data_IF_934939963843
#
_entry.id   IF_934939963843
#
_cell.length_a   1.000
_cell.length_b   1.000
_cell.length_c   1.000
_cell.angle_alpha   90.00
_cell.angle_beta   90.00
_cell.angle_gamma   90.00
#
_symmetry.space_group_name_H-M   'P 1'
#
loop_
_entity.id
_entity.type
_entity.pdbx_description
1 polymer ?
#
# COMPACT_ATOMS: atom_id res chain seq x y z
N UNK A 1 18.11 -5.85 -27.94
CA UNK A 1 17.26 -4.91 -28.28
C UNK A 1 16.40 -4.51 -26.96
N UNK A 2 16.48 -2.73 -27.18
CA UNK A 2 15.81 -2.28 -25.98
C UNK A 2 14.22 -2.22 -26.91
N UNK A 3 12.94 -2.29 -26.16
CA UNK A 3 11.92 -2.39 -26.65
C UNK A 3 10.84 -1.68 -25.93
N UNK A 4 10.18 -0.48 -26.27
CA UNK A 4 8.83 0.37 -25.82
C UNK A 4 7.90 0.04 -25.88
N UNK A 5 7.04 -0.03 -24.76
CA UNK A 5 5.27 -0.82 -25.30
C UNK A 5 4.71 0.20 -24.69
N UNK A 6 3.31 0.19 -24.90
CA UNK A 6 2.37 0.54 -24.01
C UNK A 6 1.38 -0.63 -23.32
N UNK A 7 1.40 -0.15 -21.97
CA UNK A 7 0.64 -0.99 -21.24
C UNK A 7 -0.54 -0.82 -20.39
N UNK A 8 -1.83 -1.16 -19.64
CA UNK A 8 -2.45 -0.80 -19.09
C UNK A 8 -2.04 -1.29 -17.92
N UNK A 9 -1.82 -0.61 -16.53
CA UNK A 9 -1.89 -0.77 -15.39
C UNK A 9 -2.89 0.05 -14.48
N UNK A 10 -3.48 -0.73 -13.64
CA UNK A 10 -4.76 -0.14 -12.79
C UNK A 10 -5.53 1.12 -13.60
N UNK A 11 -6.00 0.51 -15.03
CA UNK A 11 -6.99 1.30 -15.81
C UNK A 11 -6.22 2.34 -16.54
N UNK A 12 -4.71 2.90 -16.24
CA UNK A 12 -4.01 4.04 -16.86
C UNK A 12 -3.10 3.11 -17.96
N UNK A 13 -3.08 4.36 -19.12
CA UNK A 13 -1.86 4.24 -19.94
C UNK A 13 -0.47 4.25 -19.73
N UNK A 14 0.65 3.04 -19.71
CA UNK A 14 1.99 3.81 -19.29
C UNK A 14 3.13 3.07 -20.33
N UNK A 15 4.14 3.87 -20.62
CA UNK A 15 5.24 3.55 -21.07
C UNK A 15 6.24 2.84 -20.88
N UNK A 16 6.47 1.24 -20.73
CA UNK A 16 6.65 0.08 -20.08
C UNK A 16 8.19 0.19 -20.73
N UNK A 17 9.27 -0.13 -20.21
CA UNK A 17 10.92 -1.01 -21.09
C UNK A 17 10.93 -2.09 -20.29
N UNK A 18 10.81 -3.22 -21.12
CA UNK A 18 11.19 -4.90 -20.88
C UNK A 18 12.87 -4.83 -20.64
N UNK A 19 13.47 -5.35 -19.55
CA UNK A 19 14.35 -5.31 -19.32
C UNK A 19 14.97 -7.06 -19.62
N UNK A 20 16.24 -7.42 -19.38
CA UNK A 20 16.14 -8.93 -20.09
C UNK A 20 16.25 -10.22 -19.01
N UNK A 21 15.56 -9.81 -17.87
CA UNK A 21 15.03 -10.29 -16.93
C UNK A 21 13.58 -10.82 -17.27
N UNK A 22 12.85 -9.89 -18.28
CA UNK A 22 11.33 -10.74 -18.49
C UNK A 22 10.64 -9.19 -18.42
N UNK A 23 10.99 -8.98 -17.14
CA UNK A 23 10.36 -7.80 -16.44
C UNK A 23 9.96 -6.55 -17.34
N UNK A 24 8.96 -6.33 -16.96
CA UNK A 24 8.27 -4.51 -17.41
C UNK A 24 8.65 -3.45 -16.38
N UNK A 25 9.05 -2.47 -16.61
CA UNK A 25 9.39 -1.57 -15.51
C UNK A 25 8.32 0.13 -16.56
N UNK A 26 7.46 0.48 -15.63
CA UNK A 26 7.01 1.98 -16.08
C UNK A 26 7.96 2.88 -16.34
N UNK A 27 8.04 3.76 -17.20
CA UNK A 27 9.25 4.70 -17.23
C UNK A 27 8.99 5.67 -16.58
N UNK A 28 9.75 6.40 -15.89
CA UNK A 28 9.06 7.95 -15.02
C UNK A 28 8.97 8.78 -15.55
N UNK A 29 8.36 9.89 -15.61
CA UNK A 29 8.36 11.22 -16.10
C UNK A 29 9.19 12.16 -15.28
N UNK A 30 9.64 13.20 -16.05
CA UNK A 30 10.66 13.90 -15.44
C UNK A 30 10.17 14.79 -14.50
N UNK A 31 11.05 14.38 -13.31
CA UNK A 31 10.76 15.52 -11.50
C UNK A 31 10.47 16.24 -11.55
N UNK A 32 10.95 17.44 -12.27
CA UNK A 32 10.83 18.45 -12.42
C UNK A 32 9.75 19.40 -12.68
N UNK A 33 8.16 18.03 -13.41
CA UNK A 33 7.35 18.92 -13.90
C UNK A 33 6.15 18.41 -12.84
N UNK A 34 6.75 16.46 -12.48
CA UNK A 34 6.06 15.58 -12.05
C UNK A 34 6.18 16.05 -10.38
N UNK A 35 5.53 15.77 -9.18
CA UNK A 35 5.89 15.83 -7.83
C UNK A 35 5.39 14.42 -7.59
N UNK A 36 6.80 14.06 -6.90
CA UNK A 36 7.31 12.57 -6.09
C UNK A 36 7.53 12.74 -5.24
N UNK A 37 6.98 11.74 -4.43
CA UNK A 37 7.32 11.54 -3.21
C UNK A 37 7.21 10.32 -2.68
N UNK A 38 8.17 9.69 -1.92
CA UNK A 38 8.64 8.02 -1.10
C UNK A 38 9.23 7.94 -0.57
N UNK A 39 9.19 6.96 0.52
CA UNK A 39 9.61 5.84 1.21
C UNK A 39 10.59 4.87 0.80
N UNK A 40 11.96 5.19 0.93
CA UNK A 40 12.86 3.81 0.70
C UNK A 40 13.49 3.56 1.61
N UNK A 41 14.11 2.05 0.97
CA UNK A 41 14.61 1.28 2.47
C UNK A 41 15.98 2.23 2.56
N UNK A 42 16.77 1.95 4.56
CA UNK A 42 18.65 2.55 4.48
C UNK A 42 19.17 1.04 4.97
N UNK A 43 20.05 1.44 4.92
CA UNK A 43 21.12 0.16 5.68
C UNK A 43 21.07 1.00 7.02
N UNK A 44 20.48 1.72 7.26
CA UNK A 44 20.70 2.22 9.00
C UNK A 44 19.63 2.19 9.92
N UNK A 45 19.86 2.62 10.76
CA UNK A 45 18.41 2.75 11.87
C UNK A 45 17.09 3.53 11.80
N UNK A 46 17.00 4.31 10.29
CA UNK A 46 16.21 5.03 9.56
C UNK A 46 15.39 4.32 8.35
N UNK A 47 14.19 5.04 7.85
CA UNK A 47 13.73 4.96 6.49
C UNK A 47 14.19 6.04 5.91
N UNK A 48 14.43 6.22 4.42
CA UNK A 48 14.68 6.75 3.34
C UNK A 48 13.47 7.64 3.22
N UNK A 49 13.17 8.74 3.99
CA UNK A 49 11.98 9.56 3.34
C UNK A 49 12.25 11.19 1.91
N UNK A 50 11.28 11.38 0.81
CA UNK A 50 11.62 12.20 0.02
C UNK A 50 10.33 12.98 -0.39
N UNK A 51 9.95 14.20 -0.29
CA UNK A 51 9.06 14.46 -0.71
C UNK A 51 7.61 14.63 -0.15
N UNK A 52 7.62 13.48 0.92
CA UNK A 52 6.17 13.55 2.28
C UNK A 52 7.05 12.91 3.46
N UNK A 53 6.42 13.26 4.59
CA UNK A 53 6.83 12.84 5.85
C UNK A 53 6.48 11.82 6.16
N UNK A 54 7.02 10.74 7.57
CA UNK A 54 7.11 9.62 7.82
C UNK A 54 6.85 9.62 9.38
N UNK A 55 5.44 9.02 9.68
CA UNK A 55 5.56 8.84 11.36
C UNK A 55 5.54 7.36 11.17
N UNK A 56 5.85 6.69 12.39
CA UNK A 56 5.48 5.07 12.71
C UNK A 56 5.67 5.22 14.32
N UNK A 57 4.69 3.77 14.55
CA UNK A 57 4.15 3.38 15.97
C UNK A 57 4.87 1.79 15.59
N UNK A 58 5.48 1.53 16.67
CA UNK A 58 6.23 0.60 16.90
C UNK A 58 8.01 0.97 15.86
N UNK A 59 8.72 -0.49 16.23
CA UNK A 59 9.93 -0.88 15.97
C UNK A 59 10.50 -0.81 14.76
N UNK A 60 11.01 0.15 13.72
CA UNK A 60 11.62 0.55 12.72
C UNK A 60 12.99 -0.43 12.71
N UNK A 61 13.13 -1.70 11.70
CA UNK A 61 14.67 -1.70 11.83
C UNK A 61 14.85 -2.40 10.12
N UNK A 62 15.80 -2.76 9.25
CA UNK A 62 16.09 -3.19 8.35
C UNK A 62 16.66 -4.09 7.98
N UNK A 63 16.29 -5.20 8.08
CA UNK A 63 16.39 -6.29 7.94
C UNK A 63 17.84 -6.40 6.80
N UNK A 64 18.95 -7.30 6.82
CA UNK A 64 19.92 -7.89 5.69
C UNK A 64 19.23 -8.76 4.50
N UNK A 65 20.06 -8.18 3.93
CA UNK A 65 19.23 -9.16 2.74
C UNK A 65 20.36 -10.59 2.83
N UNK A 66 18.90 -11.65 2.43
CA UNK A 66 19.25 -13.15 2.52
C UNK A 66 18.77 -13.41 0.91
N UNK A 67 19.40 -14.72 0.49
CA UNK A 67 19.13 -15.29 -0.75
C UNK A 67 18.14 -16.37 -0.54
N UNK A 68 16.96 -16.36 0.49
CA UNK A 68 16.20 -17.40 0.51
C UNK A 68 14.93 -17.51 0.13
N UNK A 69 14.49 -16.52 -0.02
CA UNK A 69 13.01 -15.87 -0.71
C UNK A 69 13.09 -14.79 -1.23
N UNK A 70 12.16 -14.40 -2.28
CA UNK A 70 12.17 -13.31 -2.55
C UNK A 70 11.50 -11.93 -1.59
N UNK A 71 11.13 -12.22 -1.11
CA UNK A 71 10.81 -10.63 0.46
C UNK A 71 12.11 -10.47 1.31
N UNK A 72 12.93 -11.93 1.46
CA UNK A 72 14.43 -11.56 2.01
C UNK A 72 16.08 -11.08 0.79
N UNK A 73 15.66 -11.37 -0.09
CA UNK A 73 16.16 -10.80 -1.50
C UNK A 73 16.56 -9.54 -1.68
N UNK A 74 14.99 -8.99 -1.50
CA UNK A 74 14.52 -7.45 -1.68
C UNK A 74 15.25 -6.37 -0.02
N UNK A 75 15.98 -5.26 -0.68
CA UNK A 75 16.03 -4.31 0.40
C UNK A 75 14.59 -3.78 0.98
N UNK A 76 14.57 -3.69 2.04
CA UNK A 76 13.43 -3.52 3.01
C UNK A 76 13.69 -3.07 4.43
N UNK A 77 12.55 -2.09 4.54
CA UNK A 77 12.49 -1.80 6.18
C UNK A 77 11.61 -2.59 6.84
N UNK A 78 11.49 -3.36 8.19
CA UNK A 78 10.06 -4.28 9.03
C UNK A 78 10.01 -3.15 10.03
N UNK A 79 8.16 -3.25 10.27
CA UNK A 79 7.84 -2.43 11.67
C UNK A 79 7.54 -3.35 11.82
N UNK A 80 7.75 -3.57 13.21
CA UNK A 80 6.98 -4.75 14.56
C UNK A 80 6.47 -3.97 15.57
N UNK A 81 5.46 -4.47 15.97
CA UNK A 81 4.39 -3.59 17.11
C UNK A 81 5.48 -4.43 18.91
N UNK A 82 4.75 -3.60 19.64
CA UNK A 82 5.36 -4.24 20.46
C UNK A 82 4.59 -5.61 20.67
N UNK A 83 5.15 -6.41 21.67
CA UNK A 83 4.49 -7.87 22.06
C UNK A 83 3.23 -8.11 22.96
N UNK A 84 3.02 -7.06 23.56
CA UNK A 84 1.25 -6.47 24.46
C UNK A 84 -0.06 -6.65 23.61
N UNK A 85 -0.83 -6.94 24.37
CA UNK A 85 -2.06 -6.70 24.42
C UNK A 85 -2.13 -5.54 23.47
N UNK A 86 -2.86 -5.57 22.23
CA UNK A 86 -3.66 -4.01 21.54
C UNK A 86 -2.46 -3.24 21.12
N UNK A 87 -1.50 -4.17 20.76
CA UNK A 87 -0.15 -2.97 20.08
C UNK A 87 -0.21 -3.39 18.58
N UNK A 88 0.12 -2.22 18.02
CA UNK A 88 0.33 -1.91 16.56
C UNK A 88 1.68 -1.97 15.73
N UNK A 89 1.94 -1.88 14.70
CA UNK A 89 2.76 -1.36 13.24
C UNK A 89 1.80 -0.67 12.79
N UNK A 90 1.94 1.06 12.86
CA UNK A 90 1.36 2.00 12.49
C UNK A 90 2.76 2.39 11.68
N UNK A 91 2.60 2.65 10.58
CA UNK A 91 3.39 3.46 8.99
C UNK A 91 2.64 4.08 8.71
N UNK A 92 2.95 5.93 8.57
CA UNK A 92 2.10 6.86 8.27
C UNK A 92 2.55 7.72 7.27
N UNK A 93 2.40 8.91 6.43
CA UNK A 93 2.43 9.76 6.64
C UNK A 93 1.39 10.57 7.66
N UNK A 94 2.41 11.45 8.31
CA UNK A 94 1.92 12.36 9.13
C UNK A 94 2.08 13.95 8.35
N UNK A 95 1.40 13.82 6.87
CA UNK A 95 0.97 14.83 6.55
C UNK A 95 0.13 14.90 4.80
N UNK A 96 -0.92 15.44 4.49
CA UNK A 96 -1.78 14.75 3.41
C UNK A 96 -0.70 14.96 2.37
N UNK A 97 -0.76 13.70 1.20
CA UNK A 97 0.17 13.61 0.19
C UNK A 97 -0.52 13.74 -1.07
N UNK A 98 -1.49 13.26 -1.53
CA UNK A 98 -2.64 13.33 -2.19
C UNK A 98 -4.17 13.09 -2.14
N UNK A 99 -5.19 13.87 -3.17
CA UNK A 99 -6.31 13.57 -3.03
C UNK A 99 -7.20 13.49 -4.74
N UNK A 100 -8.14 12.86 -4.44
CA UNK A 100 -8.94 13.01 -5.93
C UNK A 100 -8.80 14.14 -6.85
N UNK A 101 -9.60 15.09 -6.34
CA UNK A 101 -9.78 16.46 -7.02
C UNK A 101 -11.20 16.78 -7.02
N UNK A 102 -11.80 17.78 -7.27
CA UNK A 102 -13.14 18.52 -7.18
C UNK A 102 -13.37 19.46 -8.55
N UNK A 103 -12.70 19.46 -9.44
CA UNK A 103 -12.45 20.27 -10.48
C UNK A 103 -11.11 20.10 -11.47
N UNK A 104 -11.93 20.07 -12.47
CA UNK A 104 -10.68 20.07 -13.92
C UNK A 104 -9.45 20.52 -13.53
N UNK A 105 -8.45 19.39 -13.66
CA UNK A 105 -6.79 19.92 -13.71
C UNK A 105 -6.59 19.60 -11.96
N UNK A 106 -7.49 19.49 -11.08
CA UNK A 106 -6.99 19.19 -9.62
C UNK A 106 -6.84 17.99 -9.32
N UNK A 107 -5.95 17.34 -7.95
CA UNK A 107 -5.84 16.59 -7.57
C UNK A 107 -4.88 15.10 -8.72
N UNK A 108 -5.31 13.85 -8.71
CA UNK A 108 -5.15 12.85 -9.20
C UNK A 108 -4.04 12.63 -8.65
N UNK A 109 -3.68 11.16 -8.69
CA UNK A 109 -2.41 11.10 -8.01
C UNK A 109 -2.02 8.87 -8.50
N UNK A 110 -1.16 8.96 -8.79
CA UNK A 110 -0.35 7.30 -8.96
C UNK A 110 0.17 6.97 -7.67
N UNK A 111 -0.04 6.53 -7.16
CA UNK A 111 0.29 5.50 -5.70
C UNK A 111 0.71 3.70 -5.64
N UNK A 112 2.04 3.59 -5.28
CA UNK A 112 2.64 2.52 -5.43
C UNK A 112 3.06 1.55 -4.32
N UNK A 113 2.87 0.75 -3.68
CA UNK A 113 3.31 0.32 -2.38
C UNK A 113 3.96 -0.95 -2.87
N UNK A 114 4.83 -1.07 -2.08
CA UNK A 114 5.65 -2.64 -2.08
C UNK A 114 5.78 -3.31 -0.85
N UNK A 115 5.42 -4.32 -0.19
CA UNK A 115 5.25 -4.85 1.18
C UNK A 115 5.31 -6.58 1.02
N UNK A 116 5.36 -6.94 2.54
CA UNK A 116 5.03 -8.71 2.63
C UNK A 116 4.91 -8.83 4.06
N UNK A 117 4.40 -9.97 4.82
CA UNK A 117 3.84 -9.94 5.85
C UNK A 117 5.18 -10.88 6.79
N UNK A 118 5.42 -10.44 8.43
CA UNK A 118 6.88 -10.95 9.11
C UNK A 118 6.13 -11.69 10.45
N UNK A 119 4.73 -11.22 10.71
CA UNK A 119 4.15 -11.53 11.68
C UNK A 119 2.44 -11.76 11.76
N UNK A 120 2.52 -12.33 12.44
CA UNK A 120 0.66 -12.40 12.13
C UNK A 120 0.10 -13.07 13.19
N UNK A 121 -0.91 -12.62 13.93
CA UNK A 121 -2.02 -13.51 14.14
C UNK A 121 -2.90 -13.48 14.67
N UNK A 122 -3.16 -14.38 14.87
CA UNK A 122 -4.91 -14.72 14.63
C UNK A 122 -6.29 -14.04 14.57
N UNK A 123 -6.06 -13.13 15.07
CA UNK A 123 -7.29 -12.71 15.73
C UNK A 123 -6.69 -10.62 14.68
N UNK A 124 -5.63 -10.33 14.70
CA UNK A 124 -5.33 -9.10 13.75
C UNK A 124 -5.70 -8.99 12.88
N UNK A 125 -5.49 -7.74 12.49
CA UNK A 125 -5.96 -7.12 11.45
C UNK A 125 -4.82 -6.49 10.48
N UNK A 126 -4.92 -5.73 8.99
CA UNK A 126 -4.03 -5.06 8.37
C UNK A 126 -4.55 -4.59 7.31
N UNK A 127 -3.98 -3.54 7.34
CA UNK A 127 -4.49 -2.03 6.09
C UNK A 127 -3.02 -1.22 5.29
N UNK A 128 -3.24 -1.35 4.24
CA UNK A 128 -2.06 -0.91 2.88
C UNK A 128 -3.00 -0.46 1.97
N UNK A 129 -2.39 1.04 1.98
CA UNK A 129 -3.13 1.85 0.79
C UNK A 129 -2.74 3.57 0.97
N UNK A 130 -4.02 4.38 1.22
CA UNK A 130 -4.41 5.44 1.43
C UNK A 130 -5.03 5.66 2.51
N UNK A 131 -5.15 6.47 2.85
CA UNK A 131 -5.86 6.95 3.94
C UNK A 131 -6.51 8.30 4.40
N UNK A 132 -7.63 8.73 4.81
CA UNK A 132 -7.95 10.14 5.21
C UNK A 132 -7.59 10.42 6.89
N UNK A 133 -6.30 10.17 7.08
CA UNK A 133 -5.71 10.59 8.15
C UNK A 133 -4.38 10.23 8.50
N UNK A 134 -3.77 11.35 9.24
CA UNK A 134 -2.18 11.70 9.16
C UNK A 134 -2.41 11.20 10.51
N UNK A 135 -2.87 11.43 11.54
CA UNK A 135 -2.65 10.70 12.72
C UNK A 135 -2.41 9.11 12.91
N UNK A 136 -2.53 8.65 13.89
CA UNK A 136 -2.07 7.76 14.69
C UNK A 136 -3.64 6.62 14.74
N UNK A 137 -3.81 5.60 14.30
CA UNK A 137 -4.98 4.97 14.12
C UNK A 137 -5.19 4.12 15.14
N UNK A 138 -6.69 3.43 15.89
CA UNK A 138 -6.57 3.28 17.12
C UNK A 138 -6.06 1.90 17.14
N UNK A 139 -5.71 1.30 18.24
CA UNK A 139 -4.99 -0.06 18.55
C UNK A 139 -5.73 -1.62 18.01
N UNK A 140 -7.03 -1.03 18.41
CA UNK A 140 -7.93 -1.68 18.43
C UNK A 140 -8.96 -1.89 17.00
N UNK A 141 -8.39 -0.95 15.92
CA UNK A 141 -9.28 -1.03 14.58
C UNK A 141 -9.59 -2.08 14.15
N UNK A 142 -10.73 -2.13 13.58
CA UNK A 142 -11.53 -3.34 13.18
C UNK A 142 -11.49 -2.96 11.27
N UNK A 143 -11.53 -3.83 10.66
CA UNK A 143 -11.45 -3.41 9.12
C UNK A 143 -12.76 -3.10 8.73
N UNK A 144 -13.60 -3.45 9.47
CA UNK A 144 -15.33 -2.60 8.90
C UNK A 144 -15.20 -1.04 9.61
N UNK A 145 -13.96 -1.02 10.15
CA UNK A 145 -14.39 1.06 10.65
C UNK A 145 -13.46 1.56 10.02
N UNK A 146 -13.03 0.89 8.75
CA UNK A 146 -11.93 1.70 7.97
C UNK A 146 -12.90 2.56 7.17
N UNK A 147 -12.58 3.92 7.15
CA UNK A 147 -13.48 5.02 6.92
C UNK A 147 -12.08 5.96 5.73
N UNK A 148 -13.02 6.61 4.46
CA UNK A 148 -12.47 7.26 3.63
C UNK A 148 -11.03 7.02 3.32
N UNK A 149 -11.16 5.39 2.54
CA UNK A 149 -10.27 4.85 2.28
C UNK A 149 -9.65 4.12 0.94
N UNK A 150 -8.49 3.70 0.50
CA UNK A 150 -8.60 2.77 -0.52
C UNK A 150 -7.36 1.97 -0.23
N UNK A 151 -7.34 1.37 -0.67
CA UNK A 151 -6.44 -0.17 -0.42
C UNK A 151 -6.67 -1.63 -0.47
N UNK A 152 -5.90 -2.35 0.30
CA UNK A 152 -6.13 -3.73 0.78
C UNK A 152 -5.47 -4.27 2.01
N UNK A 153 -6.37 -4.97 2.68
CA UNK A 153 -6.38 -5.77 3.68
C UNK A 153 -6.73 -6.56 4.41
N UNK A 154 -7.10 -6.98 5.59
CA UNK A 154 -7.21 -8.42 6.53
C UNK A 154 -7.63 -8.05 7.24
N UNK A 155 -8.73 -8.80 7.82
CA UNK A 155 -9.11 -9.54 9.28
C UNK A 155 -8.92 -11.13 9.47
N UNK A 156 -8.38 -11.23 10.74
CA UNK A 156 -7.77 -12.74 10.88
C UNK A 156 -8.83 -13.24 11.28
N UNK A 157 -9.21 -14.12 11.57
CA UNK A 157 -10.41 -15.12 11.69
C UNK A 157 -11.48 -15.09 11.13
N UNK A 158 -12.11 -13.83 9.74
CA UNK A 158 -12.77 -13.47 8.95
C UNK A 158 -12.52 -14.40 7.65
N UNK A 159 -11.08 -13.74 6.90
CA UNK A 159 -10.73 -13.45 6.05
C UNK A 159 -9.36 -14.42 5.72
N UNK A 160 -10.19 -15.25 4.42
CA UNK A 160 -8.33 -16.68 4.40
C UNK A 160 -7.64 -15.42 3.36
N UNK A 161 -8.54 -14.80 2.29
CA UNK A 161 -7.52 -13.67 1.28
C UNK A 161 -7.54 -12.56 1.74
N UNK A 162 -6.60 -11.80 1.01
CA UNK A 162 -6.73 -10.44 1.09
C UNK A 162 -8.28 -9.77 0.71
N UNK A 163 -8.67 -8.78 0.97
CA UNK A 163 -9.45 -7.99 -0.02
C UNK A 163 -9.02 -6.85 -0.38
N UNK A 164 -9.59 -6.30 -1.26
CA UNK A 164 -9.86 -5.12 -1.87
C UNK A 164 -10.33 -4.29 -0.77
N UNK A 165 -10.08 -3.03 -0.24
CA UNK A 165 -10.62 -2.06 0.71
C UNK A 165 -11.20 -0.52 0.38
N UNK A 166 -12.42 -0.08 0.34
CA UNK A 166 -12.57 1.53 -0.10
C UNK A 166 -13.47 1.49 0.70
N UNK A 167 -13.42 3.00 1.15
CA UNK A 167 -14.44 3.60 1.05
C UNK A 167 -15.55 4.95 1.31
N UNK A 168 -15.59 5.95 0.92
CA UNK A 168 -16.19 7.02 1.21
C UNK A 168 -16.51 7.89 2.37
N UNK A 169 -16.18 7.73 3.47
CA UNK A 169 -16.11 8.26 4.40
C UNK A 169 -17.40 8.17 5.08
N UNK A 170 -18.67 7.34 5.57
CA UNK A 170 -19.29 6.47 5.60
C UNK A 170 -19.75 5.71 5.54
N UNK A 171 -20.03 4.80 7.22
CA UNK A 171 -20.93 3.58 6.82
C UNK A 171 -19.58 2.24 6.90
N UNK A 172 -19.89 1.27 6.49
CA UNK A 172 -18.50 0.14 6.54
C UNK A 172 -18.27 -0.02 5.32
N UNK A 173 -16.75 -0.27 5.39
CA UNK A 173 -16.08 -0.17 4.18
C UNK A 173 -16.32 -1.43 2.77
N UNK A 174 -16.78 -0.95 1.61
CA UNK A 174 -16.82 -2.11 0.73
C UNK A 174 -15.23 -2.98 0.99
N UNK A 175 -15.60 -4.18 0.56
CA UNK A 175 -14.77 -5.62 0.98
C UNK A 175 -14.91 -6.20 -0.32
N UNK A 176 -13.60 -6.51 -1.12
CA UNK A 176 -13.99 -7.49 -1.94
C UNK A 176 -12.74 -8.54 -1.72
N UNK A 177 -12.98 -9.77 -1.98
CA UNK A 177 -12.25 -10.84 -1.66
C UNK A 177 -11.31 -10.95 -3.42
N UNK A 178 -10.00 -10.92 -3.13
CA UNK A 178 -9.36 -10.84 -4.32
C UNK A 178 -9.05 -12.64 -4.69
N UNK A 179 -9.38 -13.72 -3.88
CA UNK A 179 -9.49 -15.04 -4.65
C UNK A 179 -8.05 -15.70 -3.91
N UNK A 180 -8.25 -17.11 -4.24
CA UNK A 180 -7.03 -18.22 -3.22
C UNK A 180 -5.82 -18.01 -3.72
N UNK A 181 -5.53 -17.19 -4.84
CA UNK A 181 -3.92 -16.49 -5.19
C UNK A 181 -3.72 -15.54 -4.21
N UNK A 182 -3.96 -14.89 -3.94
CA UNK A 182 -3.55 -13.70 -2.71
C UNK A 182 -4.05 -14.55 -1.31
N UNK A 183 -3.54 -15.25 -0.67
CA UNK A 183 -3.55 -16.21 1.21
C UNK A 183 -2.68 -14.51 1.92
N UNK A 184 -3.93 -14.54 2.91
CA UNK A 184 -3.03 -13.64 3.62
C UNK A 184 -2.28 -14.21 4.74
N UNK A 185 -2.19 -15.51 4.71
CA UNK A 185 -1.36 -16.48 5.91
C UNK A 185 0.05 -17.28 5.19
N UNK A 186 0.16 -15.89 4.65
CA UNK A 186 1.48 -16.29 3.58
C UNK A 186 2.66 -14.76 4.11
N UNK A 187 3.68 -15.40 5.02
CA UNK A 187 4.13 -14.79 5.74
C UNK A 187 5.69 -13.98 4.30
N UNK A 188 5.70 -14.60 3.42
CA UNK A 188 7.00 -15.08 2.43
C UNK A 188 6.17 -14.48 1.40
N UNK A 189 4.83 -14.21 1.09
CA UNK A 189 4.70 -12.99 -0.64
C UNK A 189 4.78 -11.77 -0.18
N UNK A 190 5.20 -11.15 -1.36
CA UNK A 190 5.57 -9.72 -2.05
C UNK A 190 4.06 -9.63 -2.34
N UNK A 191 3.58 -8.37 -2.20
CA UNK A 191 2.40 -7.89 -2.35
C UNK A 191 3.07 -6.98 -3.26
N UNK A 192 2.46 -6.07 -4.60
CA UNK A 192 2.86 -4.70 -5.33
C UNK A 192 1.12 -4.23 -5.32
N UNK A 193 0.78 -3.07 -4.53
CA UNK A 193 -0.60 -2.44 -4.75
C UNK A 193 -0.07 -0.72 -5.62
N UNK A 194 -1.01 -1.10 -6.46
CA UNK A 194 -0.90 0.35 -7.61
C UNK A 194 -2.18 0.53 -7.33
N UNK A 195 -2.59 1.97 -6.92
CA UNK A 195 -3.59 3.00 -6.85
C UNK A 195 -3.52 3.85 -7.96
N UNK A 196 -4.00 4.11 -8.79
CA UNK A 196 -4.19 5.48 -9.97
C UNK A 196 -5.85 6.27 -10.33
N UNK A 197 -5.73 7.22 -9.76
CA UNK A 197 -6.69 8.06 -10.28
C UNK A 197 -6.61 9.46 -10.95
N UNK A 198 -6.93 9.52 -12.07
CA UNK A 198 -7.18 10.65 -12.83
C UNK A 198 -7.16 11.88 -11.70
N UNK A 199 -6.27 13.49 -12.03
CA UNK A 199 -7.17 14.56 -11.63
C UNK A 199 -9.01 14.74 -12.11
N UNK A 200 -9.52 14.92 -11.11
CA UNK A 200 -10.89 14.78 -10.77
C UNK A 200 -11.84 14.03 -11.51
N UNK A 201 -10.83 13.04 -11.51
CA UNK A 201 -11.47 11.30 -11.88
C UNK A 201 -12.88 10.75 -10.82
N UNK A 202 -13.97 10.22 -11.48
CA UNK A 202 -14.83 9.73 -10.48
C UNK A 202 -14.73 8.46 -10.58
N UNK A 203 -13.51 7.70 -10.62
CA UNK A 203 -13.20 6.21 -10.82
C UNK A 203 -11.50 6.44 -9.91
N UNK A 204 -11.28 5.20 -9.53
CA UNK A 204 -10.10 4.75 -8.83
C UNK A 204 -9.58 3.62 -9.86
N UNK A 205 -8.56 3.08 -10.42
CA UNK A 205 -8.34 2.04 -10.67
C UNK A 205 -7.07 1.47 -9.84
N UNK A 206 -6.96 -0.03 -9.78
CA UNK A 206 -6.56 -0.46 -8.69
C UNK A 206 -5.72 -1.65 -9.28
N UNK A 207 -4.75 -2.82 -8.93
CA UNK A 207 -3.91 -3.09 -9.60
C UNK A 207 -3.09 -3.51 -8.32
N UNK A 208 -3.36 -5.42 -8.20
CA UNK A 208 -2.36 -6.11 -7.26
C UNK A 208 -1.58 -7.35 -8.46
N UNK A 209 -0.61 -7.34 -7.47
CA UNK A 209 0.25 -8.28 -8.31
C UNK A 209 1.12 -9.13 -6.66
N UNK A 210 1.23 -10.68 -6.51
CA UNK A 210 1.91 -11.28 -5.86
C UNK A 210 2.69 -11.70 -6.58
N UNK A 211 3.94 -11.04 -6.29
CA UNK A 211 5.21 -10.76 -6.66
C UNK A 211 6.08 -12.44 -6.91
N UNK A 212 5.80 -13.67 -6.09
CA UNK A 212 6.63 -14.77 -5.78
C UNK A 212 5.63 -15.48 -7.13
N UNK A 213 4.31 -15.62 -6.81
CA UNK A 213 3.17 -16.61 -8.24
C UNK A 213 3.19 -15.77 -9.77
N UNK A 214 3.41 -14.58 -9.30
CA UNK A 214 3.21 -13.73 -10.60
C UNK A 214 1.62 -13.75 -10.85
N UNK A 215 0.33 -13.99 -9.79
CA UNK A 215 -0.93 -13.71 -9.70
C UNK A 215 -1.03 -12.05 -9.85
N UNK A 216 -2.17 -11.46 -10.85
CA UNK A 216 -2.53 -9.89 -10.51
C UNK A 216 -4.02 -9.87 -10.62
N UNK A 217 -4.68 -9.20 -10.03
CA UNK A 217 -5.87 -8.40 -10.57
C UNK A 217 -5.90 -6.95 -10.53
N UNK A 218 -6.89 -6.49 -11.38
CA UNK A 218 -7.26 -5.35 -11.71
C UNK A 218 -8.72 -4.77 -11.43
N UNK A 219 -9.09 -3.83 -10.90
CA UNK A 219 -10.17 -3.10 -11.34
C UNK A 219 -10.07 -1.69 -11.36
N UNK A 220 -11.62 -1.42 -11.78
CA UNK A 220 -11.72 -0.38 -11.80
C UNK A 220 -12.81 0.20 -10.84
N UNK A 221 -12.52 0.90 -9.99
CA UNK A 221 -13.95 1.26 -8.88
C UNK A 221 -14.29 2.66 -9.15
N UNK A 222 -15.76 2.48 -9.14
CA UNK A 222 -16.47 4.22 -9.09
C UNK A 222 -17.04 4.43 -7.94
N UNK A 223 -17.53 3.59 -6.61
CA UNK A 223 -18.35 3.67 -5.74
C UNK A 223 -17.83 3.33 -4.54
N UNK A 224 -18.49 3.86 -3.66
CA UNK A 224 -18.08 4.20 -1.81
C UNK A 224 -16.18 4.27 -2.17
N UNK A 225 -15.47 5.02 -2.95
CA UNK A 225 -14.40 5.75 -2.98
C UNK A 225 -14.22 6.83 -2.63
N UNK A 226 -12.74 6.90 -1.88
CA UNK A 226 -12.43 8.24 -0.85
C UNK A 226 -13.15 9.45 -1.40
N UNK A 227 -14.01 10.22 -0.55
CA UNK A 227 -14.83 11.57 -0.91
C UNK A 227 -13.50 12.23 -1.95
N UNK A 228 -14.27 13.03 -2.55
CA UNK A 228 -13.37 14.18 -3.67
C UNK A 228 -12.65 14.76 -2.94
N UNK A 229 -13.42 15.25 -2.33
CA UNK A 229 -12.48 16.64 -1.27
C UNK A 229 -11.37 16.14 -0.26
N UNK A 230 -11.82 14.90 0.48
CA UNK A 230 -10.71 14.44 1.11
C UNK A 230 -9.22 13.98 0.72
N UNK A 231 -8.32 14.57 1.73
CA UNK A 231 -7.07 14.09 1.33
C UNK A 231 -6.61 13.23 2.36
N UNK A 232 -5.84 12.41 1.28
CA UNK A 232 -5.30 10.80 2.15
C UNK A 232 -3.95 10.90 2.09
N UNK A 233 -3.06 10.09 2.76
CA UNK A 233 -1.78 9.94 3.27
C UNK A 233 -1.71 8.36 3.09
N UNK A 234 -0.34 8.04 2.73
CA UNK A 234 0.56 6.54 2.90
C UNK A 234 -0.20 6.27 4.03
N UNK A 235 -0.42 4.76 4.23
CA UNK A 235 -0.96 3.65 5.43
C UNK A 235 0.30 2.17 5.23
N UNK A 236 0.06 2.07 6.35
CA UNK A 236 1.18 0.53 6.58
C UNK A 236 0.59 0.20 7.70
N UNK A 237 -0.45 -0.81 7.92
CA UNK A 237 -1.34 -0.64 9.22
C UNK A 237 -1.08 -1.95 9.58
N UNK A 238 -0.70 -2.78 10.90
CA UNK A 238 -1.12 -4.12 11.40
C UNK A 238 -1.52 -3.48 12.80
N UNK A 239 -2.62 -4.41 13.50
CA UNK A 239 -3.13 -4.80 14.92
C UNK A 239 -2.54 -6.68 15.13
N UNK A 240 -2.23 -6.58 16.50
CA UNK A 240 -2.14 -8.08 17.09
C UNK A 240 -3.72 -8.39 17.60
N UNK A 241 -4.90 -7.87 17.15
CA UNK A 241 -6.25 -8.03 17.93
C UNK A 241 -6.05 -8.57 18.87
N UNK A 242 -5.42 -7.84 20.03
CA UNK A 242 -5.43 -8.17 21.37
C UNK A 242 -4.78 -9.31 21.87
N UNK A 243 -4.31 -10.20 20.72
CA UNK A 243 -3.14 -11.24 21.35
C UNK A 243 -1.44 -10.53 21.95
N UNK A 244 -1.71 -10.99 22.77
CA UNK A 244 -0.40 -10.41 23.09
C UNK A 244 1.12 -11.05 22.84
N UNK A 245 1.32 -10.57 21.62
CA UNK A 245 2.51 -11.07 20.97
C UNK A 245 2.35 -9.94 19.84
N UNK A 246 3.62 -9.98 19.23
CA UNK A 246 4.10 -9.06 18.11
C UNK A 246 3.35 -8.61 17.06
N UNK A 247 2.82 -8.07 16.04
CA UNK A 247 2.32 -8.26 14.29
C UNK A 247 3.82 -7.38 13.71
N UNK A 248 3.91 -8.07 12.33
CA UNK A 248 5.17 -7.07 12.03
C UNK A 248 4.96 -7.76 10.32
N UNK A 249 4.89 -6.07 9.84
CA UNK A 249 5.28 -6.22 8.24
C UNK A 249 6.72 -5.75 7.79
N UNK A 250 6.96 -6.12 6.77
CA UNK A 250 8.46 -5.48 5.85
C UNK A 250 7.67 -5.01 4.37
N UNK A 251 8.46 -3.59 4.35
CA UNK A 251 7.95 -2.73 3.15
C UNK A 251 9.52 -2.16 2.13
N UNK A 252 9.20 -2.33 1.09
CA UNK A 252 10.46 -2.37 0.15
C UNK A 252 10.27 -1.46 -0.33
N UNK A 253 9.18 -0.31 -0.47
CA UNK A 253 9.25 0.65 -1.19
C UNK A 253 7.50 1.59 -1.04
N UNK A 254 7.48 2.92 -0.60
CA UNK A 254 6.16 3.58 -0.75
C UNK A 254 6.69 5.07 -1.74
N UNK A 255 5.65 4.77 -3.11
CA UNK A 255 5.56 5.74 -3.71
C UNK A 255 4.40 6.54 -4.16
N UNK A 256 4.42 7.91 -4.41
CA UNK A 256 3.46 8.36 -4.50
C UNK A 256 3.77 9.77 -5.85
N UNK A 257 3.01 9.86 -6.44
CA UNK A 257 2.73 10.64 -7.70
C UNK A 257 1.91 11.68 -8.11
N UNK A 258 1.98 13.22 -7.99
CA UNK A 258 0.65 13.82 -8.17
C UNK A 258 0.85 14.87 -9.26
N UNK A 259 -0.10 14.67 -10.27
CA UNK A 259 0.14 15.63 -11.45
C UNK A 259 0.75 17.05 -11.48
N UNK A 260 -0.02 17.64 -10.31
CA UNK A 260 0.20 19.00 -10.14
C UNK A 260 0.64 19.23 -8.52
#
# INVERSE_FOLDING_TARGET
>A
KLALYARARAGAGWLDVQRPSGRFFPLQPHFGVNRIATWAPSSSTTVNSTGMPRAAVGTVSTPGLATTNLSTSMRRWRLTSAATADSVADERANGWVCWRGNAEGLGGFTYVNRFSLATLQSTGMGFFGLYGATGALATTLALSAVVNCIGIGFQRGTHTNWQLVQNDGSGAPTLTGLGGSFPVNSTTNVMTLTLVAAPNGSDVGVRIVEEVSGAVVEFTIDTDIPAATQLLSPRNYMNNGGTAAAVAFDCSGVYVETDY
#
